data_IF_886647510498
#
_entry.id   IF_886647510498
#
_cell.length_a   1.000
_cell.length_b   1.000
_cell.length_c   1.000
_cell.angle_alpha   90.00
_cell.angle_beta   90.00
_cell.angle_gamma   90.00
#
_symmetry.space_group_name_H-M   'P 1'
#
loop_
_entity.id
_entity.type
_entity.pdbx_description
1 polymer ?
#
# COMPACT_ATOMS: atom_id res chain seq x y z
N UNK A 1 -8.17 -4.12 -25.59
CA UNK A 1 -8.63 -5.49 -25.93
C UNK A 1 -9.86 -5.34 -25.60
N UNK A 2 -10.77 -5.03 -26.58
CA UNK A 2 -12.41 -4.66 -26.13
C UNK A 2 -12.95 -6.24 -25.74
N UNK A 3 -13.24 -6.04 -24.80
CA UNK A 3 -14.21 -6.98 -24.08
C UNK A 3 -15.64 -7.36 -24.88
N UNK A 4 -16.04 -6.77 -24.95
CA UNK A 4 -17.37 -6.43 -25.52
C UNK A 4 -17.48 -6.63 -26.76
N UNK A 5 -16.47 -6.29 -27.87
CA UNK A 5 -16.57 -7.03 -29.37
C UNK A 5 -16.44 -8.37 -29.76
N UNK A 6 -15.83 -9.09 -28.76
CA UNK A 6 -15.53 -10.39 -28.81
C UNK A 6 -16.95 -11.28 -28.07
N UNK A 7 -18.13 -10.58 -27.98
CA UNK A 7 -19.37 -11.18 -27.14
C UNK A 7 -20.17 -11.46 -28.75
N UNK A 8 -19.97 -10.53 -29.40
CA UNK A 8 -20.08 -10.81 -31.01
C UNK A 8 -19.98 -12.08 -31.72
N UNK A 9 -19.06 -12.49 -30.97
CA UNK A 9 -18.57 -13.64 -31.66
C UNK A 9 -19.24 -15.66 -30.94
N UNK A 10 -19.01 -16.53 -31.62
CA UNK A 10 -19.29 -17.74 -30.89
C UNK A 10 -18.37 -18.21 -29.73
N UNK A 11 -18.21 -17.22 -28.87
CA UNK A 11 -18.03 -18.17 -28.24
C UNK A 11 -18.75 -18.73 -26.88
N UNK A 12 -18.45 -19.78 -26.30
CA UNK A 12 -19.25 -20.48 -24.84
C UNK A 12 -18.89 -19.63 -23.91
N UNK A 13 -20.22 -20.07 -23.08
CA UNK A 13 -20.01 -19.53 -21.80
C UNK A 13 -18.79 -19.55 -20.93
N UNK A 14 -18.02 -20.79 -21.30
CA UNK A 14 -17.09 -21.18 -20.15
C UNK A 14 -15.80 -20.16 -20.73
N UNK A 15 -15.75 -20.27 -21.95
CA UNK A 15 -14.30 -20.06 -23.01
C UNK A 15 -14.88 -18.07 -22.11
N UNK A 16 -15.89 -17.21 -22.31
CA UNK A 16 -15.77 -16.06 -21.84
C UNK A 16 -15.69 -15.63 -20.01
N UNK A 17 -16.17 -16.71 -19.42
CA UNK A 17 -15.69 -16.73 -17.97
C UNK A 17 -14.23 -16.72 -17.66
N UNK A 18 -13.68 -17.61 -18.53
CA UNK A 18 -12.39 -17.59 -18.57
C UNK A 18 -11.65 -16.44 -18.64
N UNK A 19 -12.01 -16.02 -19.74
CA UNK A 19 -11.21 -14.79 -20.38
C UNK A 19 -11.77 -13.60 -19.65
N UNK A 20 -12.88 -13.06 -18.66
CA UNK A 20 -13.37 -12.72 -17.74
C UNK A 20 -12.61 -12.48 -16.33
N UNK A 21 -12.21 -13.65 -16.24
CA UNK A 21 -11.41 -13.78 -15.43
C UNK A 21 -9.84 -13.71 -14.69
N UNK A 22 -9.48 -13.97 -16.06
CA UNK A 22 -7.79 -13.41 -16.09
C UNK A 22 -7.41 -12.16 -16.84
N UNK A 23 -9.05 -11.29 -17.20
CA UNK A 23 -8.82 -10.28 -17.55
C UNK A 23 -9.09 -9.08 -16.31
N UNK A 24 -10.00 -9.60 -14.84
CA UNK A 24 -9.93 -9.11 -13.59
C UNK A 24 -8.56 -9.37 -12.85
N UNK A 25 -8.05 -10.84 -13.10
CA UNK A 25 -6.85 -10.99 -12.07
C UNK A 25 -5.54 -10.11 -12.73
N UNK A 26 -5.60 -10.06 -13.82
CA UNK A 26 -4.66 -8.88 -14.81
C UNK A 26 -4.69 -7.51 -13.95
N UNK A 27 -6.06 -6.70 -13.97
CA UNK A 27 -5.90 -5.75 -13.72
C UNK A 27 -5.76 -5.46 -12.52
N UNK A 28 -5.82 -6.60 -11.21
CA UNK A 28 -6.17 -6.56 -10.01
C UNK A 28 -4.38 -6.38 -9.86
N UNK A 29 -4.09 -6.78 -10.64
CA UNK A 29 -2.28 -7.07 -10.31
C UNK A 29 -1.54 -5.94 -10.58
N UNK A 30 -2.04 -5.23 -11.95
CA UNK A 30 -1.70 -3.80 -12.46
C UNK A 30 -2.26 -3.09 -11.30
N UNK A 31 -2.56 -2.72 -10.76
CA UNK A 31 -3.79 -1.58 -10.00
C UNK A 31 -3.12 -1.90 -8.56
N UNK A 32 -2.17 -3.02 -8.51
CA UNK A 32 -1.48 -2.93 -6.87
C UNK A 32 0.28 -3.13 -7.51
N UNK A 33 0.66 -3.14 -8.53
CA UNK A 33 1.82 -3.09 -8.63
C UNK A 33 2.36 -1.49 -9.18
N UNK A 34 1.29 -1.10 -10.38
CA UNK A 34 1.43 0.33 -10.39
C UNK A 34 1.12 1.35 -9.84
N UNK A 35 2.22 2.89 -9.85
CA UNK A 35 1.71 3.58 -8.97
C UNK A 35 0.92 4.43 -10.06
N UNK A 36 0.14 5.15 -9.01
CA UNK A 36 -1.09 6.23 -9.50
C UNK A 36 -0.50 7.50 -10.68
N UNK A 37 -0.68 7.87 -11.30
CA UNK A 37 -0.44 9.07 -12.56
C UNK A 37 -0.54 10.31 -11.82
N UNK A 38 -1.44 10.31 -10.69
CA UNK A 38 -1.56 12.01 -9.82
C UNK A 38 -0.43 11.77 -8.80
N UNK A 39 -0.48 10.91 -8.20
CA UNK A 39 0.35 10.62 -6.74
C UNK A 39 1.78 9.86 -6.55
N UNK A 40 2.00 8.91 -7.97
CA UNK A 40 2.94 8.26 -7.36
C UNK A 40 2.82 7.19 -6.73
N UNK A 41 1.88 7.12 -5.94
CA UNK A 41 1.53 5.56 -4.78
C UNK A 41 0.85 4.73 -5.04
N UNK A 42 0.88 3.94 -4.85
CA UNK A 42 0.70 1.74 -5.15
C UNK A 42 -0.79 2.28 -4.47
N UNK A 43 -1.75 1.50 -4.71
CA UNK A 43 -3.39 1.29 -3.55
C UNK A 43 -2.54 1.07 -2.60
N UNK A 44 -1.78 0.54 -1.78
CA UNK A 44 -1.79 -0.04 -0.77
C UNK A 44 -0.54 1.18 0.13
N UNK A 45 -0.19 1.82 -0.88
CA UNK A 45 0.91 2.85 0.45
C UNK A 45 -0.35 3.81 0.31
N UNK A 46 -1.25 4.32 -0.62
CA UNK A 46 -2.10 5.10 -0.11
C UNK A 46 -3.49 4.85 1.17
N UNK A 47 -3.84 3.15 1.08
CA UNK A 47 -4.59 2.87 2.57
C UNK A 47 -3.68 3.29 3.13
N UNK A 48 -2.49 2.99 3.11
CA UNK A 48 -1.68 3.27 4.60
C UNK A 48 -1.82 4.62 5.22
N UNK A 49 -1.69 5.52 4.19
CA UNK A 49 -1.40 6.74 4.32
C UNK A 49 -2.89 7.36 5.21
N UNK A 50 -4.04 6.85 4.15
CA UNK A 50 -5.22 7.13 4.51
C UNK A 50 -5.51 7.01 5.93
N UNK A 51 -5.41 5.68 6.62
CA UNK A 51 -5.38 4.79 7.57
C UNK A 51 -4.55 5.66 8.63
N UNK A 52 -3.59 6.35 8.63
CA UNK A 52 -3.21 6.80 9.43
C UNK A 52 -3.87 8.34 9.72
N UNK A 53 -4.04 8.91 8.82
CA UNK A 53 -5.00 9.99 8.89
C UNK A 53 -6.14 10.24 9.46
N UNK A 54 -6.85 8.92 9.46
CA UNK A 54 -8.02 8.57 9.90
C UNK A 54 -7.65 8.28 11.39
N UNK A 55 -7.15 8.04 12.13
CA UNK A 55 -6.74 7.72 13.49
C UNK A 55 -5.49 9.04 13.75
N UNK A 56 -5.41 10.05 13.47
CA UNK A 56 -5.12 11.17 13.52
C UNK A 56 -3.35 11.10 14.24
N UNK A 57 -2.70 10.38 13.09
CA UNK A 57 -1.33 10.10 13.38
C UNK A 57 -0.39 11.25 12.13
N UNK A 58 -0.49 12.42 12.56
CA UNK A 58 -0.12 13.51 11.70
C UNK A 58 1.18 13.49 12.86
N UNK A 59 2.51 14.44 11.24
CA UNK A 59 3.46 14.75 12.22
C UNK A 59 3.72 15.37 13.50
N UNK A 60 2.47 16.02 13.78
CA UNK A 60 2.53 16.67 15.06
C UNK A 60 2.25 15.84 16.42
N UNK A 61 1.67 14.58 16.17
CA UNK A 61 0.92 13.70 17.06
C UNK A 61 2.36 12.83 17.50
N UNK A 62 1.77 12.33 18.67
CA UNK A 62 2.65 11.22 19.50
C UNK A 62 3.08 10.04 18.34
N UNK A 63 4.15 9.48 18.57
CA UNK A 63 4.53 8.05 17.12
C UNK A 63 3.36 7.26 18.25
N UNK A 64 2.87 5.63 17.23
CA UNK A 64 1.87 4.76 17.99
C UNK A 64 2.79 3.46 17.43
N UNK A 65 2.39 2.33 17.97
CA UNK A 65 2.95 1.06 17.22
C UNK A 65 2.50 0.80 15.96
N UNK A 66 3.45 0.69 14.89
CA UNK A 66 2.97 0.31 13.64
C UNK A 66 2.19 -0.90 13.37
N UNK A 67 2.12 -1.93 14.34
CA UNK A 67 1.02 -3.13 14.49
C UNK A 67 -0.74 -2.47 14.47
N UNK A 68 -0.87 -1.19 15.20
CA UNK A 68 -2.21 -0.72 15.17
C UNK A 68 -2.46 -0.33 13.88
N UNK A 69 -1.64 0.84 13.10
CA UNK A 69 -1.73 0.63 11.87
C UNK A 69 -1.97 -0.31 11.02
N UNK A 70 -1.14 -1.46 10.58
CA UNK A 70 -1.18 -2.38 10.16
C UNK A 70 -2.74 -3.01 9.87
N UNK A 71 -3.24 -3.30 11.50
CA UNK A 71 -4.44 -3.72 11.73
C UNK A 71 -5.64 -2.75 11.27
N UNK A 72 -5.42 -1.60 11.47
CA UNK A 72 -6.51 -0.29 11.19
C UNK A 72 -6.74 -0.76 9.36
N UNK A 73 -5.57 -0.78 8.91
CA UNK A 73 -5.62 -1.21 7.13
C UNK A 73 -6.20 -2.37 6.70
N UNK A 74 -5.73 -3.31 7.58
CA UNK A 74 -6.37 -4.59 6.68
C UNK A 74 -8.02 -4.91 7.52
N UNK A 75 -8.36 -4.07 8.71
CA UNK A 75 -9.70 -4.28 9.02
C UNK A 75 -10.71 -3.54 8.00
N UNK A 76 -9.54 -2.46 7.30
CA UNK A 76 -10.79 -1.56 6.43
C UNK A 76 -10.33 -1.49 4.72
N UNK A 77 -9.43 -1.61 4.85
CA UNK A 77 -9.01 -1.31 3.20
C UNK A 77 -8.73 -2.37 2.67
N UNK A 78 -7.87 -3.13 3.43
CA UNK A 78 -6.75 -4.04 2.46
C UNK A 78 -7.04 -5.45 2.67
N UNK A 79 -7.33 -6.57 2.22
CA UNK A 79 -7.57 -7.60 2.81
C UNK A 79 -6.42 -8.84 2.88
N UNK A 80 -5.58 -8.18 2.37
CA UNK A 80 -4.11 -9.57 2.73
C UNK A 80 -3.06 -9.21 3.59
N UNK A 81 -2.37 -10.09 3.55
CA UNK A 81 -1.86 -9.88 5.26
C UNK A 81 -1.01 -8.87 5.50
N UNK A 82 -1.08 -8.77 6.67
CA UNK A 82 0.04 -8.11 7.88
C UNK A 82 1.24 -7.73 7.26
N UNK A 83 1.95 -9.00 6.64
CA UNK A 83 3.40 -8.85 6.27
C UNK A 83 3.37 -7.97 5.22
N UNK A 84 2.40 -8.20 4.16
CA UNK A 84 2.57 -7.37 3.17
C UNK A 84 2.27 -5.86 3.11
N UNK A 85 1.58 -5.62 4.12
CA UNK A 85 1.14 -4.15 4.28
C UNK A 85 2.27 -3.41 5.08
N UNK A 86 2.80 -4.63 6.16
CA UNK A 86 4.04 -3.88 7.07
C UNK A 86 5.17 -3.83 5.81
N UNK A 87 5.79 -4.50 5.31
CA UNK A 87 7.12 -4.25 4.14
C UNK A 87 6.33 -2.74 3.61
N UNK A 88 5.60 -2.73 2.94
CA UNK A 88 5.01 -1.27 2.14
C UNK A 88 5.53 -0.23 3.48
N UNK A 89 4.67 -0.44 4.24
CA UNK A 89 5.51 0.89 5.41
C UNK A 89 6.56 1.24 5.56
N UNK A 90 7.52 -0.06 5.61
CA UNK A 90 8.62 0.09 5.76
C UNK A 90 9.42 0.71 4.67
N UNK A 91 9.19 0.21 3.64
CA UNK A 91 9.61 1.13 2.06
C UNK A 91 9.36 2.49 2.61
N UNK A 92 7.95 3.46 2.65
CA UNK A 92 7.62 4.60 2.90
C UNK A 92 8.29 5.41 4.04
N UNK A 93 8.57 4.83 5.03
CA UNK A 93 9.68 5.19 5.97
C UNK A 93 11.10 5.14 5.71
N UNK A 94 11.60 4.21 4.70
CA UNK A 94 13.27 4.34 4.77
C UNK A 94 13.69 5.90 3.51
N UNK A 95 14.26 6.39 4.08
CA UNK A 95 14.98 7.59 4.27
C UNK A 95 16.13 7.58 2.56
N UNK A 96 16.21 6.15 2.55
CA UNK A 96 17.22 5.66 1.57
C UNK A 96 16.30 4.98 -0.05
N UNK A 97 14.88 4.66 0.49
CA UNK A 97 13.75 4.42 -0.49
C UNK A 97 13.56 5.35 -0.95
N UNK A 98 12.98 6.61 -0.46
CA UNK A 98 12.34 7.60 -0.62
C UNK A 98 12.93 8.79 -0.57
N UNK A 99 13.42 10.00 -1.47
CA UNK A 99 13.76 11.00 -1.16
C UNK A 99 12.81 11.93 0.15
N UNK A 100 12.36 11.87 -0.03
CA UNK A 100 11.37 12.42 0.78
C UNK A 100 10.03 11.09 1.62
N UNK A 101 10.22 10.77 2.78
CA UNK A 101 9.75 9.60 2.99
C UNK A 101 8.18 9.90 3.55
N UNK A 102 7.33 9.29 3.59
CA UNK A 102 5.92 9.92 3.70
C UNK A 102 5.52 9.35 5.37
N UNK A 103 6.52 8.20 5.78
CA UNK A 103 6.31 7.91 7.23
C UNK A 103 7.32 8.19 8.15
N UNK A 104 7.25 8.43 9.16
CA UNK A 104 8.39 9.00 10.17
C UNK A 104 8.14 8.16 10.80
N UNK A 105 9.41 7.05 10.75
CA UNK A 105 9.53 5.99 11.83
C UNK A 105 10.43 5.85 12.99
N UNK A 106 10.09 5.61 14.25
CA UNK A 106 11.18 5.27 15.25
C UNK A 106 11.16 4.04 15.69
N UNK A 107 12.68 3.56 15.43
CA UNK A 107 13.14 2.20 15.80
C UNK A 107 14.29 1.45 14.62
N UNK A 108 13.62 0.23 14.77
CA UNK A 108 14.94 0.08 13.27
C UNK A 108 13.66 -0.21 12.25
N UNK A 109 14.13 0.50 11.48
CA UNK A 109 13.36 0.57 10.13
C UNK A 109 14.45 -0.09 8.93
N UNK A 110 15.46 -0.90 8.97
CA UNK A 110 16.28 -1.32 8.30
C UNK A 110 17.51 -0.29 7.82
N UNK A 111 18.53 -0.66 7.05
CA UNK A 111 19.40 0.48 6.64
C UNK A 111 19.88 -0.01 5.30
N UNK A 112 20.92 0.85 4.86
CA UNK A 112 21.29 1.05 3.07
C UNK A 112 21.74 -0.50 2.79
N UNK A 113 22.46 -0.72 3.98
CA UNK A 113 23.62 -2.02 3.59
C UNK A 113 22.55 -3.55 3.54
N UNK A 114 21.18 -3.41 4.50
CA UNK A 114 20.70 -4.50 4.58
C UNK A 114 19.10 -3.74 4.81
N UNK A 115 18.38 -3.77 3.91
CA UNK A 115 17.13 -2.70 3.93
C UNK A 115 16.13 -3.71 4.65
N UNK A 116 16.61 -5.17 4.83
CA UNK A 116 15.09 -6.46 4.91
C UNK A 116 15.58 -6.55 6.77
N UNK A 117 16.41 -5.93 7.04
CA UNK A 117 16.87 -6.11 8.66
C UNK A 117 16.15 -5.12 9.60
N UNK A 118 15.14 -4.86 9.11
CA UNK A 118 14.13 -4.01 10.37
C UNK A 118 13.09 -5.07 11.28
N UNK A 119 12.71 -4.21 12.51
CA UNK A 119 12.21 -4.59 13.64
C UNK A 119 10.43 -5.19 12.92
N UNK A 120 9.98 -6.31 13.85
CA UNK A 120 8.84 -6.81 13.45
C UNK A 120 8.07 -5.49 14.14
N UNK A 121 6.58 -5.08 13.29
CA UNK A 121 5.45 -4.36 13.38
C UNK A 121 5.48 -3.75 15.28
N UNK A 122 5.13 -4.87 16.11
CA UNK A 122 5.00 -4.45 17.40
C UNK A 122 6.02 -3.72 18.13
N UNK A 123 6.98 -3.82 17.62
CA UNK A 123 8.59 -3.54 17.91
C UNK A 123 8.64 -2.01 17.18
N UNK A 124 8.45 -1.65 16.60
CA UNK A 124 8.58 -0.23 15.60
C UNK A 124 7.26 0.89 15.57
N UNK A 125 7.16 2.21 15.98
CA UNK A 125 6.59 3.25 15.90
C UNK A 125 6.47 3.96 14.67
N UNK A 126 4.86 4.62 14.52
CA UNK A 126 5.03 5.58 13.06
C UNK A 126 4.13 6.55 13.22
N UNK A 127 4.58 7.30 12.58
CA UNK A 127 3.28 8.52 12.16
C UNK A 127 3.62 8.74 10.84
N UNK A 128 2.28 10.10 10.18
CA UNK A 128 3.07 10.53 8.92
C UNK A 128 3.96 11.37 8.86
N UNK A 129 4.98 11.25 8.10
CA UNK A 129 5.47 12.78 7.64
C UNK A 129 5.40 13.98 7.54
N UNK A 130 5.62 14.91 7.49
CA UNK A 130 5.18 16.20 7.16
C UNK A 130 4.87 16.55 5.54
N UNK A 131 5.65 15.26 4.69
CA UNK A 131 5.20 15.40 3.37
C UNK A 131 4.00 14.73 2.97
N UNK A 132 3.56 13.79 4.03
CA UNK A 132 2.24 13.03 3.76
C UNK A 132 1.09 13.80 3.38
N UNK A 133 1.29 15.10 4.20
CA UNK A 133 0.36 16.15 4.66
C UNK A 133 -0.12 16.60 3.15
N UNK A 134 0.66 16.71 2.35
CA UNK A 134 0.66 17.64 1.43
C UNK A 134 -0.25 16.36 0.17
N UNK A 135 -0.18 14.94 0.79
CA UNK A 135 -1.31 13.96 -0.52
C UNK A 135 -2.32 13.94 -0.22
N UNK A 136 -2.59 14.39 1.37
CA UNK A 136 -4.48 14.34 1.81
C UNK A 136 -5.10 16.15 1.74
N UNK A 137 -4.43 16.94 1.05
CA UNK A 137 -5.37 17.97 0.80
C UNK A 137 -5.81 18.07 -0.64
#
# INVERSE_FOLDING_TARGET
MDLFSSLESTRSVAEFSEQAYLNYSMYVILDRALPHISDGLKPVQRRIIYAMSEIGLSHLSKYKKSARTVGDVLGKYHPHGDSACYEAMVLMAQDFSYRYPFIDGQGNWGSIDDPKSFAAMRYTESRLSKYAVLLLD
#
